data_IF_576629021408
#
_entry.id   IF_576629021408
#
_cell.length_a   1.000
_cell.length_b   1.000
_cell.length_c   1.000
_cell.angle_alpha   90.00
_cell.angle_beta   90.00
_cell.angle_gamma   90.00
#
_symmetry.space_group_name_H-M   'P 1'
#
loop_
_entity.id
_entity.type
_entity.pdbx_description
1 polymer ?
#
# COMPACT_ATOMS: atom_id res chain seq x y z
N UNK A 1 16.88 -8.22 0.57
CA UNK A 1 16.35 -8.32 0.09
C UNK A 1 14.92 -9.55 0.11
N UNK A 2 13.70 -9.71 -0.41
CA UNK A 2 13.26 -11.11 0.01
C UNK A 2 13.27 -11.79 -1.19
N UNK A 3 13.83 -13.47 -1.55
CA UNK A 3 13.63 -14.17 -1.86
C UNK A 3 12.65 -15.11 -2.54
N UNK A 4 12.46 -15.55 -2.87
CA UNK A 4 11.51 -16.79 -3.48
C UNK A 4 11.88 -17.32 -4.81
N UNK A 5 12.10 -18.83 -3.89
CA UNK A 5 11.85 -20.19 -5.02
C UNK A 5 10.16 -20.73 -5.45
N UNK A 6 10.26 -20.79 -6.55
CA UNK A 6 9.51 -21.28 -7.18
C UNK A 6 9.74 -22.95 -7.83
N UNK A 7 9.60 -23.98 -7.18
CA UNK A 7 9.64 -25.50 -8.29
C UNK A 7 8.23 -25.65 -9.37
N UNK A 8 8.72 -25.33 -10.67
CA UNK A 8 7.72 -25.82 -11.70
C UNK A 8 8.46 -26.58 -12.76
N UNK A 9 7.76 -27.49 -13.74
CA UNK A 9 8.42 -28.20 -14.52
C UNK A 9 8.37 -27.50 -15.65
N UNK A 10 8.07 -26.30 -15.59
CA UNK A 10 8.15 -24.91 -16.91
C UNK A 10 8.74 -23.73 -15.89
N UNK A 11 9.75 -23.37 -16.07
CA UNK A 11 10.35 -22.57 -14.81
C UNK A 11 10.22 -21.09 -16.00
N UNK A 12 10.66 -21.03 -16.99
CA UNK A 12 10.41 -19.96 -18.25
C UNK A 12 8.69 -19.53 -18.36
N UNK A 13 7.60 -20.45 -17.84
CA UNK A 13 6.45 -19.81 -18.06
C UNK A 13 6.06 -19.52 -17.15
N UNK A 14 6.05 -19.93 -15.94
CA UNK A 14 5.97 -19.35 -14.75
C UNK A 14 6.62 -18.66 -14.20
N UNK A 15 7.94 -18.18 -14.45
CA UNK A 15 8.41 -17.20 -14.61
C UNK A 15 7.75 -15.58 -14.89
N UNK A 16 7.29 -15.49 -16.13
CA UNK A 16 7.03 -14.67 -17.26
C UNK A 16 5.10 -14.46 -16.25
N UNK A 17 4.45 -15.52 -15.96
CA UNK A 17 3.01 -15.43 -15.09
C UNK A 17 3.22 -14.75 -13.71
N UNK A 18 4.61 -15.17 -13.06
CA UNK A 18 4.76 -14.72 -11.70
C UNK A 18 4.76 -12.88 -11.83
N UNK A 19 5.75 -12.80 -12.76
CA UNK A 19 6.40 -11.32 -12.84
C UNK A 19 5.31 -10.60 -13.70
N UNK A 20 4.33 -10.72 -14.61
CA UNK A 20 2.88 -10.00 -14.81
C UNK A 20 1.70 -10.27 -13.74
N UNK A 21 1.82 -10.74 -12.89
CA UNK A 21 1.29 -11.16 -11.81
C UNK A 21 1.53 -9.96 -10.38
N UNK A 22 2.90 -10.05 -10.45
CA UNK A 22 3.27 -9.05 -9.99
C UNK A 22 3.24 -7.43 -10.13
N UNK A 23 3.21 -7.12 -11.40
CA UNK A 23 3.29 -5.96 -12.27
C UNK A 23 1.65 -5.41 -12.01
N UNK A 24 0.94 -6.64 -12.30
CA UNK A 24 -0.71 -5.92 -11.48
C UNK A 24 -1.02 -5.79 -10.51
N UNK A 25 -0.35 -5.99 -9.84
CA UNK A 25 -0.42 -5.99 -8.30
C UNK A 25 -0.20 -4.57 -7.95
N UNK A 26 1.16 -4.47 -8.38
CA UNK A 26 1.81 -3.24 -8.25
C UNK A 26 1.02 -2.03 -9.04
N UNK A 27 0.52 -2.38 -10.10
CA UNK A 27 -0.58 -1.56 -10.52
C UNK A 27 -1.97 -1.07 -9.56
N UNK A 28 -2.28 -2.10 -9.00
CA UNK A 28 -3.51 -2.03 -8.22
C UNK A 28 -3.04 -1.38 -7.04
N UNK A 29 -1.67 -1.67 -6.76
CA UNK A 29 -1.36 -0.77 -4.84
C UNK A 29 -0.81 0.42 -5.52
N UNK A 30 -0.56 1.09 -6.85
CA UNK A 30 -0.53 2.48 -7.02
C UNK A 30 -1.87 3.32 -7.16
N UNK A 31 -2.58 2.50 -7.85
CA UNK A 31 -4.21 3.49 -7.75
C UNK A 31 -4.71 3.72 -6.74
N UNK A 32 -4.82 2.26 -5.52
CA UNK A 32 -5.37 2.96 -4.73
C UNK A 32 -4.39 3.74 -3.70
N UNK A 33 -3.08 3.44 -4.05
CA UNK A 33 -2.40 4.69 -3.11
C UNK A 33 -2.50 6.30 -3.48
N UNK A 34 -2.83 6.62 -4.78
CA UNK A 34 -3.18 7.91 -5.87
C UNK A 34 -4.82 8.23 -4.95
N UNK A 35 -5.45 7.26 -4.72
CA UNK A 35 -7.42 7.40 -4.55
C UNK A 35 -6.87 7.63 -3.09
N UNK A 36 -6.27 6.67 -1.85
CA UNK A 36 -5.87 7.14 -0.91
C UNK A 36 -5.53 8.67 -0.27
N UNK A 37 -4.02 8.89 -1.39
CA UNK A 37 -3.84 10.60 -1.06
C UNK A 37 -4.45 11.41 -1.08
N UNK A 38 -5.45 11.48 -2.35
CA UNK A 38 -6.46 12.15 -2.36
C UNK A 38 -7.39 12.26 -1.37
N UNK A 39 -7.68 11.05 -1.22
CA UNK A 39 -8.80 11.05 0.12
C UNK A 39 -7.87 12.12 1.27
N UNK A 40 -7.27 11.49 1.69
CA UNK A 40 -6.43 12.37 2.85
C UNK A 40 -6.18 13.55 2.77
N UNK A 41 -5.67 14.39 1.15
CA UNK A 41 -5.86 15.50 1.46
C UNK A 41 -6.59 16.37 0.87
N UNK A 42 -8.21 15.75 0.72
CA UNK A 42 -9.69 16.47 0.75
C UNK A 42 -9.75 16.22 2.43
N UNK A 43 -9.81 15.33 3.25
CA UNK A 43 -10.24 15.59 4.44
C UNK A 43 -9.52 16.37 5.53
N UNK A 44 -8.26 16.73 5.28
CA UNK A 44 -7.03 17.25 5.55
C UNK A 44 -7.39 19.06 5.73
N UNK A 45 -7.86 19.34 4.23
CA UNK A 45 -8.28 20.52 3.76
C UNK A 45 -9.48 21.01 4.75
N UNK A 46 -10.53 20.14 4.03
CA UNK A 46 -11.56 20.10 5.07
C UNK A 46 -11.61 20.66 6.49
N UNK A 47 -10.42 19.90 7.33
CA UNK A 47 -10.46 19.77 8.26
C UNK A 47 -9.44 20.68 9.07
N UNK A 48 -9.18 21.22 8.04
CA UNK A 48 -7.96 22.35 8.56
C UNK A 48 -7.05 21.51 9.54
N UNK A 49 -6.26 20.15 9.10
CA UNK A 49 -5.53 19.60 9.45
C UNK A 49 -4.73 19.18 9.41
N UNK A 50 -3.30 19.24 9.65
CA UNK A 50 -2.40 18.62 9.16
C UNK A 50 -1.77 17.56 9.61
N UNK A 51 -2.07 16.25 8.21
CA UNK A 51 -1.97 15.16 8.46
C UNK A 51 -1.05 14.39 9.75
N UNK A 52 0.22 14.98 9.06
CA UNK A 52 1.60 14.76 10.50
C UNK A 52 1.38 14.78 11.84
N UNK A 53 0.64 15.96 11.68
CA UNK A 53 0.41 16.26 13.34
C UNK A 53 -0.58 15.31 14.07
N UNK A 54 -1.30 14.85 13.27
CA UNK A 54 -2.63 13.95 13.81
C UNK A 54 -1.91 12.60 14.02
N UNK A 55 -1.31 12.05 13.28
CA UNK A 55 -0.13 10.90 13.55
C UNK A 55 0.46 10.87 14.65
N UNK A 56 0.42 12.09 14.76
CA UNK A 56 1.73 12.44 16.09
C UNK A 56 0.51 12.59 17.40
N UNK A 57 -0.22 12.71 17.16
CA UNK A 57 -1.43 12.50 18.67
C UNK A 57 -1.51 13.86 18.76
N UNK A 58 -0.73 14.68 18.46
CA UNK A 58 -1.16 16.09 18.73
C UNK A 58 -2.73 16.95 18.47
N UNK A 59 -3.16 16.25 17.76
CA UNK A 59 -4.69 17.57 16.89
C UNK A 59 -5.61 17.20 18.11
N UNK A 60 -6.37 18.03 19.21
CA UNK A 60 -7.43 17.71 19.47
C UNK A 60 -8.62 16.82 18.75
N UNK A 61 -9.43 16.12 19.24
CA UNK A 61 -10.86 15.76 18.58
C UNK A 61 -11.69 16.39 19.07
N UNK A 62 -12.24 17.72 18.44
CA UNK A 62 -13.60 18.32 18.64
C UNK A 62 -15.06 17.50 18.59
N UNK A 63 -15.90 17.72 19.42
CA UNK A 63 -16.97 16.66 19.46
C UNK A 63 -17.97 16.47 17.73
N UNK A 64 -17.78 17.93 17.30
CA UNK A 64 -18.65 17.99 15.78
C UNK A 64 -17.41 17.50 14.75
N UNK A 65 -16.51 17.01 15.35
CA UNK A 65 -15.52 16.64 14.16
C UNK A 65 -15.48 15.37 14.18
N UNK A 66 -14.93 14.88 15.17
CA UNK A 66 -14.69 13.29 15.72
C UNK A 66 -14.94 12.33 14.33
N UNK A 67 -15.28 12.37 14.01
CA UNK A 67 -15.99 11.07 13.15
C UNK A 67 -15.51 11.63 11.76
N UNK A 68 -15.09 12.63 11.67
CA UNK A 68 -14.07 13.09 10.06
C UNK A 68 -12.56 12.86 10.59
N UNK A 69 -12.27 12.94 11.64
CA UNK A 69 -10.84 12.99 12.29
C UNK A 69 -10.95 11.15 12.23
N UNK A 70 -11.13 10.96 12.47
CA UNK A 70 -11.54 9.48 12.79
C UNK A 70 -11.37 8.73 11.21
N UNK A 71 -11.91 9.47 10.25
CA UNK A 71 -11.78 8.66 8.83
C UNK A 71 -10.31 9.23 8.05
N UNK A 72 -9.99 10.18 8.83
CA UNK A 72 -8.59 10.65 8.24
C UNK A 72 -7.58 9.77 8.73
N UNK A 73 -7.74 9.26 10.18
CA UNK A 73 -6.76 8.67 10.56
C UNK A 73 -6.58 6.90 10.45
N UNK A 74 -7.72 6.32 9.99
CA UNK A 74 -8.05 5.59 9.05
C UNK A 74 -7.75 5.57 7.76
N UNK A 75 -7.41 6.50 6.88
CA UNK A 75 -7.15 6.40 6.10
C UNK A 75 -5.83 6.85 5.72
N UNK A 76 -4.89 7.49 6.82
CA UNK A 76 -4.07 7.96 6.58
C UNK A 76 -2.82 6.64 6.77
N UNK A 77 -3.77 5.73 8.26
CA UNK A 77 -3.18 4.09 8.24
C UNK A 77 -3.27 3.22 7.15
N UNK A 78 -4.20 3.37 6.37
CA UNK A 78 -4.10 2.63 5.03
C UNK A 78 -3.38 3.18 3.95
N UNK A 79 -3.38 4.29 4.29
CA UNK A 79 -1.65 4.80 3.06
C UNK A 79 -0.52 4.25 3.75
N UNK A 80 -0.11 3.91 4.97
CA UNK A 80 0.94 3.52 5.49
C UNK A 80 1.06 2.61 4.87
N UNK A 81 -0.24 1.54 5.05
CA UNK A 81 -0.02 0.03 4.84
C UNK A 81 0.29 -0.26 3.47
N UNK A 82 -0.40 0.45 2.08
CA UNK A 82 -0.04 0.11 1.01
C UNK A 82 1.23 0.98 0.81
N UNK A 83 1.70 1.64 1.12
CA UNK A 83 2.89 2.00 1.01
C UNK A 83 4.15 0.56 1.35
N UNK A 84 3.92 0.20 2.24
CA UNK A 84 4.76 -0.92 3.23
C UNK A 84 4.52 -2.25 2.07
N UNK A 85 3.09 -2.36 1.58
CA UNK A 85 2.83 -3.74 0.71
C UNK A 85 3.46 -3.47 -0.52
N UNK A 86 3.35 -2.26 -1.44
CA UNK A 86 4.31 -1.72 -2.53
C UNK A 86 6.04 -1.93 -1.60
N UNK A 87 6.53 -1.44 -1.25
CA UNK A 87 7.65 -1.94 -0.61
C UNK A 87 8.36 -2.90 -0.76
N UNK A 88 7.55 -4.27 -0.18
CA UNK A 88 7.36 -5.62 0.12
C UNK A 88 7.40 -5.82 -1.50
N UNK A 89 6.56 -5.74 -2.11
CA UNK A 89 6.73 -6.17 -3.76
C UNK A 89 8.13 -5.72 -4.29
N UNK A 90 8.68 -4.83 -4.34
CA UNK A 90 9.54 -4.23 -4.88
C UNK A 90 10.54 -4.51 -4.71
N UNK A 91 10.57 -5.39 -3.05
CA UNK A 91 11.76 -5.95 -2.79
C UNK A 91 12.00 -7.77 -3.39
N UNK A 92 10.88 -8.42 -3.84
CA UNK A 92 10.62 -9.75 -3.99
C UNK A 92 11.66 -9.68 -5.52
N UNK A 93 12.08 -11.04 -5.09
CA UNK A 93 12.84 -11.77 -6.24
C UNK A 93 12.27 -12.80 -6.65
N UNK A 94 11.99 -13.49 -7.71
CA UNK A 94 11.58 -14.62 -7.86
C UNK A 94 12.46 -15.52 -8.67
N UNK A 95 12.92 -16.72 -8.16
CA UNK A 95 14.04 -17.87 -8.30
C UNK A 95 13.10 -19.05 -8.84
N UNK A 96 12.87 -18.87 -10.31
CA UNK A 96 11.93 -20.57 -10.79
C UNK A 96 13.40 -21.74 -10.79
N UNK A 97 12.66 -22.63 -10.12
CA UNK A 97 13.33 -24.15 -9.95
C UNK A 97 12.75 -24.89 -10.86
N UNK A 98 13.45 -25.52 -11.84
CA UNK A 98 12.78 -26.96 -12.62
C UNK A 98 12.46 -28.29 -12.03
N UNK A 99 11.52 -28.50 -11.70
CA UNK A 99 11.22 -29.81 -10.95
C UNK A 99 11.11 -30.73 -12.17
N UNK A 100 11.46 -32.21 -11.74
CA UNK A 100 11.35 -33.33 -12.53
C UNK A 100 10.39 -34.18 -12.21
#
# INVERSE_FOLDING_TARGET
MTKIEIFTPEPEKALLILQDAIAWQKRLLLQSLARTQERVQELAVHLQVDPDLLLAGVVPHPEDQDMDLLELEGELDLLRHLREQLAQLERLTICPSQTT
#
